data_IF_962147706556
#
_entry.id   IF_962147706556
#
_cell.length_a   1.000
_cell.length_b   1.000
_cell.length_c   1.000
_cell.angle_alpha   90.00
_cell.angle_beta   90.00
_cell.angle_gamma   90.00
#
_symmetry.space_group_name_H-M   'P 1'
#
loop_
_entity.id
_entity.type
_entity.pdbx_description
1 polymer ?
#
# COMPACT_ATOMS: atom_id res chain seq x y z
N UNK A 1 36.50 -7.73 35.09
CA UNK A 1 35.19 -6.69 34.65
C UNK A 1 35.64 -6.25 33.30
N UNK A 2 36.93 -7.22 32.75
CA UNK A 2 37.20 -6.60 31.29
C UNK A 2 36.27 -8.10 30.40
N UNK A 3 35.97 -9.11 30.87
CA UNK A 3 35.18 -10.17 30.53
C UNK A 3 33.61 -10.10 30.43
N UNK A 4 33.05 -9.16 31.50
CA UNK A 4 31.77 -8.25 31.73
C UNK A 4 31.49 -7.68 30.38
N UNK A 5 32.40 -6.39 30.18
CA UNK A 5 32.36 -5.81 29.26
C UNK A 5 32.15 -6.15 27.60
N UNK A 6 32.71 -7.47 27.65
CA UNK A 6 33.01 -8.50 26.24
C UNK A 6 31.57 -9.22 26.19
N UNK A 7 31.29 -9.34 27.10
CA UNK A 7 29.84 -10.33 27.75
C UNK A 7 28.59 -9.28 26.92
N UNK A 8 28.32 -7.76 27.45
CA UNK A 8 27.44 -6.80 27.42
C UNK A 8 27.68 -6.60 25.64
N UNK A 9 28.88 -6.41 24.98
CA UNK A 9 29.19 -6.17 23.65
C UNK A 9 28.70 -7.11 22.77
N UNK A 10 28.71 -8.53 23.16
CA UNK A 10 28.35 -9.55 22.18
C UNK A 10 26.60 -9.70 22.50
N UNK A 11 25.88 -9.10 23.77
CA UNK A 11 24.81 -9.23 23.76
C UNK A 11 24.04 -8.13 22.89
N UNK A 12 24.28 -6.92 22.83
CA UNK A 12 23.98 -6.08 21.99
C UNK A 12 24.15 -6.14 20.30
N UNK A 13 24.69 -7.20 19.94
CA UNK A 13 24.62 -7.50 18.44
C UNK A 13 23.77 -8.61 17.81
N UNK A 14 22.84 -9.27 19.04
CA UNK A 14 22.17 -9.86 18.44
C UNK A 14 20.87 -9.59 17.99
N UNK A 15 20.52 -8.84 18.94
CA UNK A 15 19.68 -7.46 19.32
C UNK A 15 19.26 -6.99 17.58
N UNK A 16 20.11 -6.42 17.07
CA UNK A 16 19.65 -5.97 16.11
C UNK A 16 19.54 -7.12 14.58
N UNK A 17 20.46 -8.21 15.21
CA UNK A 17 20.58 -9.26 13.37
C UNK A 17 18.72 -9.72 13.63
N UNK A 18 17.71 -9.65 14.42
CA UNK A 18 16.62 -10.30 14.40
C UNK A 18 15.70 -9.00 14.08
N UNK A 19 15.86 -7.77 14.14
CA UNK A 19 14.95 -6.65 13.88
C UNK A 19 15.47 -6.08 12.69
N UNK A 20 16.61 -6.43 11.98
CA UNK A 20 16.87 -6.47 10.34
C UNK A 20 16.01 -7.87 9.76
N UNK A 21 16.09 -8.54 10.29
CA UNK A 21 15.51 -9.88 9.49
C UNK A 21 14.18 -10.07 9.15
N UNK A 22 13.42 -9.57 10.18
CA UNK A 22 11.93 -8.73 10.25
C UNK A 22 11.45 -8.12 8.72
N UNK A 23 12.33 -6.87 8.90
CA UNK A 23 12.41 -5.87 8.26
C UNK A 23 12.00 -6.00 6.86
N UNK A 24 13.19 -6.97 6.40
CA UNK A 24 13.50 -7.47 5.34
C UNK A 24 12.51 -8.65 4.31
N UNK A 25 11.62 -9.43 5.64
CA UNK A 25 10.69 -11.06 5.57
C UNK A 25 9.21 -9.49 4.77
N UNK A 26 8.91 -8.56 5.55
CA UNK A 26 7.65 -8.16 5.09
C UNK A 26 7.80 -6.92 3.81
N UNK A 27 9.46 -6.26 3.80
CA UNK A 27 9.45 -5.98 2.66
C UNK A 27 9.22 -6.80 1.43
N UNK A 28 9.45 -7.62 1.25
CA UNK A 28 9.91 -8.65 0.56
C UNK A 28 8.44 -9.34 0.01
N UNK A 29 7.43 -9.32 1.18
CA UNK A 29 6.03 -9.63 1.26
C UNK A 29 5.26 -8.67 -0.03
N UNK A 30 5.72 -7.36 0.72
CA UNK A 30 5.25 -6.55 0.11
C UNK A 30 5.08 -6.12 -1.00
N UNK A 31 7.03 -6.18 -1.59
CA UNK A 31 6.88 -6.13 -3.17
C UNK A 31 6.32 -6.98 -3.74
N UNK A 32 6.18 -8.11 -3.47
CA UNK A 32 5.52 -9.69 -4.23
C UNK A 32 3.81 -8.96 -4.24
N UNK A 33 3.44 -8.59 -3.36
CA UNK A 33 2.31 -8.04 -3.26
C UNK A 33 2.07 -7.15 -4.21
N UNK A 34 3.32 -6.17 -4.66
CA UNK A 34 2.88 -4.83 -5.44
C UNK A 34 3.12 -5.33 -6.79
N UNK A 35 4.10 -7.04 -7.37
CA UNK A 35 4.51 -7.42 -8.41
C UNK A 35 3.04 -7.61 -9.18
N UNK A 36 2.33 -8.87 -8.01
CA UNK A 36 0.94 -8.88 -8.22
C UNK A 36 -0.11 -7.95 -9.10
N UNK A 37 -0.28 -6.76 -8.35
CA UNK A 37 -0.78 -5.62 -8.39
C UNK A 37 -0.75 -5.05 -9.68
N UNK A 38 0.56 -4.96 -10.65
CA UNK A 38 0.94 -4.40 -11.58
C UNK A 38 0.75 -5.66 -12.71
N UNK A 39 1.18 -6.84 -12.44
CA UNK A 39 1.33 -8.08 -13.47
C UNK A 39 -0.30 -8.34 -13.31
N UNK A 40 -1.68 -7.40 -12.91
CA UNK A 40 -2.68 -8.00 -12.78
C UNK A 40 -3.18 -9.13 -11.84
N UNK A 41 -2.51 -9.50 -11.60
CA UNK A 41 -2.80 -11.12 -10.57
C UNK A 41 -3.38 -11.02 -9.64
N UNK A 42 -4.69 -10.64 -9.48
CA UNK A 42 -5.91 -10.38 -8.96
C UNK A 42 -5.71 -11.38 -7.47
N UNK A 43 -6.09 -12.95 -7.89
CA UNK A 43 -5.81 -13.75 -7.23
C UNK A 43 -4.16 -13.55 -6.17
N UNK A 44 -3.46 -13.21 -6.78
CA UNK A 44 -2.02 -12.89 -5.81
C UNK A 44 -2.38 -12.07 -5.30
N UNK A 45 -2.80 -11.02 -5.24
CA UNK A 45 -3.24 -9.62 -4.65
C UNK A 45 -4.55 -10.39 -3.11
N UNK A 46 -5.12 -10.95 -3.83
CA UNK A 46 -6.09 -11.15 -3.10
C UNK A 46 -5.91 -12.16 -1.96
N UNK A 47 -4.80 -13.24 -2.25
CA UNK A 47 -4.25 -13.91 -1.35
C UNK A 47 -3.16 -13.49 -0.37
N UNK A 48 -3.12 -12.24 -0.23
CA UNK A 48 -2.13 -11.36 0.36
C UNK A 48 -3.12 -9.94 1.48
N UNK A 49 -4.31 -10.29 1.12
CA UNK A 49 -5.27 -9.36 1.90
C UNK A 49 -5.49 -9.73 3.19
N UNK A 50 -5.37 -8.91 4.42
CA UNK A 50 -6.35 -9.49 5.37
C UNK A 50 -7.83 -10.01 5.32
N UNK A 51 -8.18 -11.22 5.90
CA UNK A 51 -8.88 -12.29 5.03
C UNK A 51 -10.55 -11.68 5.60
N UNK A 52 -10.46 -10.69 6.69
CA UNK A 52 -11.65 -10.09 7.31
C UNK A 52 -12.10 -8.92 6.29
N UNK A 53 -11.15 -8.65 5.71
CA UNK A 53 -11.92 -7.66 4.46
C UNK A 53 -12.72 -8.38 3.40
N UNK A 54 -12.45 -9.39 3.69
CA UNK A 54 -13.64 -10.24 2.94
C UNK A 54 -14.86 -9.82 3.66
N UNK A 55 -15.33 -9.90 4.75
CA UNK A 55 -16.67 -9.65 5.19
C UNK A 55 -16.94 -8.11 5.06
N UNK A 56 -16.58 -7.37 4.18
CA UNK A 56 -17.18 -6.22 3.43
C UNK A 56 -17.15 -6.76 1.95
N UNK A 57 -16.98 -7.23 0.99
CA UNK A 57 -17.25 -8.14 0.17
C UNK A 57 -16.73 -9.19 0.09
N UNK A 58 -17.60 -10.42 -0.79
CA UNK A 58 -17.01 -11.51 -1.09
C UNK A 58 -15.73 -11.34 -1.85
N UNK A 59 -14.73 -12.34 -1.54
CA UNK A 59 -13.25 -12.15 -1.96
C UNK A 59 -13.63 -12.20 -4.01
N UNK A 60 -14.64 -12.92 -4.25
CA UNK A 60 -14.92 -13.41 -5.89
C UNK A 60 -15.79 -11.97 -6.28
N UNK A 61 -16.28 -11.24 -5.50
CA UNK A 61 -17.19 -9.60 -5.69
C UNK A 61 -15.68 -8.51 -5.86
N UNK A 62 -14.67 -8.74 -4.85
CA UNK A 62 -13.82 -7.47 -4.65
C UNK A 62 -12.71 -8.09 -5.90
N UNK A 63 -12.70 -9.42 -6.34
CA UNK A 63 -11.69 -9.98 -7.53
C UNK A 63 -12.33 -9.12 -9.21
N UNK A 64 -13.82 -9.41 -9.15
CA UNK A 64 -14.64 -8.93 -10.06
C UNK A 64 -14.37 -7.16 -10.17
N UNK A 65 -14.83 -6.40 -9.33
CA UNK A 65 -14.40 -5.22 -9.15
C UNK A 65 -12.93 -5.01 -9.69
N UNK A 66 -12.12 -4.96 -8.79
CA UNK A 66 -10.47 -5.11 -9.66
C UNK A 66 -10.57 -5.69 -11.67
N UNK A 67 -10.98 -6.42 -11.35
CA UNK A 67 -10.63 -6.78 -12.79
C UNK A 67 -11.53 -5.73 -13.91
N UNK A 68 -13.04 -5.46 -13.48
CA UNK A 68 -13.63 -4.73 -13.78
C UNK A 68 -12.68 -3.21 -14.10
N UNK A 69 -12.64 -2.47 -12.92
CA UNK A 69 -11.40 -1.29 -13.20
C UNK A 69 -10.21 -1.49 -14.09
N UNK A 70 -9.41 -2.12 -14.24
CA UNK A 70 -8.34 -2.68 -15.04
C UNK A 70 -8.90 -2.79 -16.27
N UNK A 71 -9.45 -3.38 -16.57
CA UNK A 71 -10.14 -3.18 -17.96
C UNK A 71 -10.84 -2.58 -18.71
N UNK A 72 -11.37 -1.73 -17.77
CA UNK A 72 -12.26 -0.39 -18.82
C UNK A 72 -11.74 -0.25 -19.93
N UNK A 73 -12.16 -0.13 -21.01
CA UNK A 73 -11.98 0.92 -22.49
C UNK A 73 -12.33 2.50 -22.16
N UNK A 74 -12.59 2.77 -21.53
CA UNK A 74 -12.46 4.59 -20.90
C UNK A 74 -11.37 5.12 -20.61
N UNK A 75 -10.75 4.48 -19.37
CA UNK A 75 -9.93 4.43 -18.38
C UNK A 75 -8.88 3.57 -18.40
N UNK A 76 -7.45 4.03 -18.09
CA UNK A 76 -6.29 2.75 -18.58
C UNK A 76 -5.66 3.24 -16.96
N UNK A 77 -5.68 2.38 -15.68
CA UNK A 77 -4.95 2.59 -14.58
C UNK A 77 -3.48 1.50 -14.82
N UNK A 78 -2.59 1.98 -14.61
CA UNK A 78 -0.79 1.87 -14.53
C UNK A 78 -0.55 1.77 -12.88
N UNK A 79 0.21 1.35 -12.26
CA UNK A 79 0.89 0.90 -11.46
C UNK A 79 2.42 1.51 -12.15
N UNK A 80 3.00 2.61 -11.99
CA UNK A 80 4.22 2.79 -12.52
C UNK A 80 5.33 2.49 -11.43
N UNK A 81 5.23 2.60 -10.01
CA UNK A 81 5.78 2.36 -8.97
C UNK A 81 5.25 2.21 -8.18
N UNK A 82 5.83 1.05 -7.09
CA UNK A 82 5.47 1.24 -5.56
C UNK A 82 6.07 0.71 -4.71
N UNK A 83 7.38 1.67 -3.94
CA UNK A 83 8.44 1.79 -3.46
C UNK A 83 8.12 1.67 -2.42
N UNK A 84 8.65 0.21 -1.41
CA UNK A 84 8.91 0.28 0.53
C UNK A 84 9.90 1.42 0.92
N UNK A 85 9.57 2.54 1.48
CA UNK A 85 9.97 3.81 1.95
C UNK A 85 10.83 2.98 3.51
N UNK A 86 9.75 2.57 4.20
CA UNK A 86 10.10 2.11 5.78
C UNK A 86 8.96 1.15 5.98
N UNK A 87 9.61 0.33 7.06
CA UNK A 87 8.82 -0.77 7.75
C UNK A 87 9.01 -0.64 9.09
N UNK A 88 7.78 -0.01 9.88
CA UNK A 88 8.44 -0.27 11.30
C UNK A 88 8.55 -1.37 11.92
N UNK A 89 9.00 -1.28 13.78
CA UNK A 89 9.10 -2.37 14.48
C UNK A 89 8.04 -3.03 14.37
N UNK A 90 8.30 -4.53 14.79
CA UNK A 90 7.25 -5.27 15.23
C UNK A 90 6.28 -4.99 16.79
N UNK A 91 4.92 -4.67 16.48
CA UNK A 91 3.89 -4.70 17.88
C UNK A 91 3.41 -6.31 17.55
N UNK A 92 3.29 -7.01 18.98
CA UNK A 92 2.68 -7.95 19.53
C UNK A 92 1.30 -8.10 20.09
N UNK A 93 0.22 -8.21 20.14
CA UNK A 93 -0.51 -8.42 20.39
C UNK A 93 -1.74 -9.16 20.60
N UNK A 94 -2.24 -10.26 21.59
CA UNK A 94 -2.84 -11.22 21.11
C UNK A 94 -2.69 -12.38 20.23
N UNK A 95 -1.04 -12.52 20.53
CA UNK A 95 -0.25 -13.46 19.33
C UNK A 95 -0.34 -13.07 18.04
N UNK A 96 -1.15 -12.18 17.62
CA UNK A 96 -0.86 -11.26 16.67
C UNK A 96 0.26 -10.37 16.57
N UNK A 97 0.98 -10.79 15.27
CA UNK A 97 2.26 -9.45 14.95
C UNK A 97 1.65 -8.70 13.88
N UNK A 98 2.54 -7.22 14.06
CA UNK A 98 1.48 -6.28 13.59
C UNK A 98 3.00 -5.46 13.17
N UNK A 99 3.20 -4.42 12.01
CA UNK A 99 4.14 -3.72 11.43
C UNK A 99 3.15 -2.57 10.43
N UNK A 100 3.82 -1.65 10.93
CA UNK A 100 3.32 -0.64 9.42
C UNK A 100 4.29 -0.69 7.93
N UNK A 101 3.81 -0.58 6.80
CA UNK A 101 4.76 -0.51 5.70
C UNK A 101 4.25 1.13 5.04
N UNK A 102 4.98 1.42 5.09
CA UNK A 102 5.01 3.18 4.37
C UNK A 102 6.25 2.80 2.86
N UNK A 103 5.18 3.45 2.06
CA UNK A 103 5.65 3.11 0.71
C UNK A 103 4.80 4.63 -0.04
N UNK A 104 5.89 4.38 -0.86
CA UNK A 104 5.91 5.57 -2.38
C UNK A 104 5.23 5.35 -3.22
N UNK A 105 3.65 5.62 -3.70
CA UNK A 105 2.76 5.16 -4.47
C UNK A 105 2.77 5.56 -6.13
N UNK A 106 3.48 5.48 -7.28
CA UNK A 106 3.28 6.35 -8.33
C UNK A 106 1.96 5.80 -9.23
N UNK A 107 1.38 5.75 -9.63
CA UNK A 107 -0.10 5.80 -10.95
C UNK A 107 0.22 6.49 -11.93
N UNK A 108 -0.54 6.17 -13.00
CA UNK A 108 -1.21 6.63 -13.78
C UNK A 108 -2.20 6.22 -14.14
N UNK A 109 -3.04 7.37 -14.61
CA UNK A 109 -4.21 7.28 -15.06
C UNK A 109 -4.74 7.80 -16.51
N UNK A 110 -5.00 6.83 -17.24
CA UNK A 110 -5.43 7.38 -19.03
C UNK A 110 -6.66 7.35 -19.21
N UNK A 111 -7.13 8.78 -19.86
CA UNK A 111 -8.46 9.00 -20.49
C UNK A 111 -8.55 8.78 -21.62
N UNK A 112 -8.94 7.24 -21.85
CA UNK A 112 -8.82 6.87 -23.34
C UNK A 112 -10.11 7.34 -24.31
N UNK A 113 -11.03 7.09 -23.30
CA UNK A 113 -12.55 8.13 -24.10
C UNK A 113 -12.62 9.51 -24.43
N UNK A 114 -11.34 10.15 -24.06
CA UNK A 114 -11.16 11.53 -23.54
C UNK A 114 -10.13 12.20 -24.99
N UNK A 115 -9.23 10.76 -25.62
CA UNK A 115 -8.33 11.10 -26.61
C UNK A 115 -8.67 11.61 -28.34
N UNK A 116 -9.59 11.20 -28.08
CA UNK A 116 -10.26 11.54 -29.66
C UNK A 116 -11.44 13.03 -29.66
N UNK A 117 -11.78 13.47 -28.53
CA UNK A 117 -12.19 14.77 -28.57
C UNK A 117 -11.60 16.32 -28.81
N UNK A 118 -12.40 17.17 -29.32
CA UNK A 118 -11.57 18.50 -29.15
C UNK A 118 -10.49 18.48 -28.65
N UNK A 119 -9.80 19.81 -28.76
CA UNK A 119 -8.67 20.09 -27.63
C UNK A 119 -9.36 20.91 -26.46
N UNK A 120 -10.32 21.89 -26.94
CA UNK A 120 -10.72 22.51 -25.44
C UNK A 120 -11.31 21.81 -24.88
N UNK A 121 -12.25 20.59 -25.04
CA UNK A 121 -13.09 19.39 -24.05
C UNK A 121 -12.09 18.93 -23.51
N UNK A 122 -10.70 18.37 -24.38
CA UNK A 122 -9.96 17.58 -23.34
C UNK A 122 -9.31 18.30 -22.73
N UNK A 123 -8.92 19.94 -22.36
CA UNK A 123 -8.29 20.57 -21.18
C UNK A 123 -9.05 20.85 -20.67
N UNK A 124 -10.02 21.22 -20.39
CA UNK A 124 -11.50 21.22 -19.39
C UNK A 124 -11.60 19.88 -18.94
N UNK A 125 -11.37 19.32 -19.61
CA UNK A 125 -11.66 17.90 -18.54
C UNK A 125 -10.32 17.28 -17.94
N UNK A 126 -9.44 17.34 -18.50
CA UNK A 126 -7.93 17.23 -17.59
C UNK A 126 -7.70 17.95 -16.45
N UNK A 127 -8.22 19.40 -16.79
CA UNK A 127 -8.04 20.59 -15.62
C UNK A 127 -9.21 20.09 -14.80
N UNK A 128 -10.24 19.47 -14.63
CA UNK A 128 -11.46 19.72 -13.76
C UNK A 128 -10.76 18.12 -13.22
N UNK A 129 -10.41 17.02 -13.79
CA UNK A 129 -9.67 15.66 -13.29
C UNK A 129 -8.12 16.12 -12.24
N UNK A 130 -7.91 16.80 -13.01
CA UNK A 130 -6.34 17.70 -11.73
C UNK A 130 -6.57 18.17 -10.83
N UNK A 131 -7.54 19.30 -11.17
CA UNK A 131 -8.07 19.58 -9.73
C UNK A 131 -9.37 18.72 -8.92
N UNK A 132 -9.49 17.46 -9.06
CA UNK A 132 -10.16 16.34 -7.83
C UNK A 132 -9.04 16.02 -7.55
N UNK A 133 -7.97 15.86 -8.44
CA UNK A 133 -6.70 15.01 -7.95
C UNK A 133 -5.88 15.93 -6.86
N UNK A 134 -5.70 16.62 -7.29
CA UNK A 134 -5.25 17.47 -6.22
C UNK A 134 -5.66 17.81 -4.99
N UNK A 135 -6.72 18.02 -4.75
CA UNK A 135 -7.44 18.07 -3.51
C UNK A 135 -7.91 17.01 -2.62
N UNK A 136 -7.33 15.67 -3.44
CA UNK A 136 -7.55 14.52 -2.55
C UNK A 136 -5.29 14.30 -2.14
N UNK A 137 -4.66 14.16 -3.11
CA UNK A 137 -3.50 14.00 -2.88
C UNK A 137 -2.54 15.12 -2.61
N UNK A 138 -2.73 16.18 -2.82
CA UNK A 138 -2.03 17.73 -2.59
C UNK A 138 -1.38 17.90 -4.21
N UNK A 139 -1.43 19.16 -4.98
CA UNK A 139 -0.96 19.86 -5.91
C UNK A 139 -0.08 19.73 -6.08
N UNK A 140 1.48 19.37 -5.43
CA UNK A 140 2.33 19.02 -5.85
C UNK A 140 2.47 17.72 -6.38
N UNK A 141 1.84 16.53 -5.59
CA UNK A 141 1.61 15.03 -6.10
C UNK A 141 0.64 14.96 -7.10
N UNK A 142 0.29 15.60 -8.20
CA UNK A 142 0.31 15.56 -9.31
C UNK A 142 0.10 16.27 -10.36
N UNK A 143 0.80 15.31 -11.18
CA UNK A 143 1.03 16.30 -13.02
C UNK A 143 -0.17 15.88 -13.54
N UNK A 144 0.02 16.76 -14.98
CA UNK A 144 -0.99 16.41 -15.67
C UNK A 144 0.03 15.93 -17.31
N UNK A 145 -0.11 14.95 -17.76
CA UNK A 145 0.30 14.56 -19.25
C UNK A 145 -0.60 14.69 -20.63
N UNK A 146 -1.25 15.91 -21.14
CA UNK A 146 -2.33 16.44 -22.45
C UNK A 146 -1.76 15.51 -23.41
N UNK A 147 -0.47 14.93 -23.66
CA UNK A 147 -0.81 14.76 -25.07
C UNK A 147 -0.88 13.20 -24.97
N UNK A 148 -0.76 12.31 -23.84
CA UNK A 148 -1.03 11.33 -23.66
C UNK A 148 -3.10 11.41 -22.92
N UNK A 149 -3.31 12.25 -22.49
CA UNK A 149 -4.48 12.49 -21.61
C UNK A 149 -4.52 11.49 -20.25
N UNK A 150 -3.24 11.98 -19.37
CA UNK A 150 -3.32 11.38 -18.56
C UNK A 150 -2.53 12.40 -17.37
N UNK A 151 -3.10 11.74 -15.62
CA UNK A 151 -2.69 12.11 -14.94
C UNK A 151 -1.66 11.28 -14.41
N UNK A 152 -0.32 12.10 -13.80
CA UNK A 152 0.40 10.88 -13.15
C UNK A 152 0.22 11.58 -10.86
N UNK A 153 -0.24 10.07 -10.25
CA UNK A 153 0.12 10.41 -9.10
C UNK A 153 0.82 9.91 -8.50
N UNK A 154 1.47 11.21 -7.45
CA UNK A 154 2.88 10.29 -6.89
C UNK A 154 2.12 10.46 -5.14
N UNK A 155 2.26 9.50 -4.17
CA UNK A 155 1.26 9.68 -3.31
C UNK A 155 2.32 8.49 -2.18
N UNK A 156 1.95 9.08 -0.98
CA UNK A 156 2.89 8.19 0.36
C UNK A 156 2.27 7.94 1.08
N UNK A 157 1.96 6.04 1.15
CA UNK A 157 0.64 5.75 1.70
C UNK A 157 1.56 4.84 3.08
N UNK A 158 0.57 4.45 3.59
CA UNK A 158 0.65 2.92 4.60
C UNK A 158 -0.55 2.01 4.52
N UNK A 159 0.67 0.36 4.66
CA UNK A 159 -0.90 -0.20 5.05
C UNK A 159 -0.02 -1.12 6.32
N UNK A 160 -0.77 -1.58 7.05
CA UNK A 160 -0.63 -2.80 8.23
C UNK A 160 -0.18 -3.88 7.27
N UNK A 161 1.12 -4.76 7.67
CA UNK A 161 1.98 -5.89 7.50
C UNK A 161 1.02 -6.78 8.57
N UNK A 162 0.43 -7.86 8.54
CA UNK A 162 -0.10 -8.52 9.99
C UNK A 162 0.37 -10.27 9.91
N UNK A 163 0.76 -10.44 10.42
CA UNK A 163 1.10 -11.96 10.58
C UNK A 163 0.33 -13.23 12.23
N UNK A 164 -1.02 -12.90 11.23
CA UNK A 164 -1.75 -13.88 12.57
C UNK A 164 -1.46 -15.19 11.98
N UNK A 165 -1.67 -15.87 13.23
CA UNK A 165 -1.43 -17.26 13.80
C UNK A 165 -2.61 -18.38 12.88
N UNK A 166 -3.41 -17.72 12.49
CA UNK A 166 -5.13 -18.18 11.61
C UNK A 166 -4.81 -18.37 10.20
N UNK A 167 -3.76 -17.73 9.80
CA UNK A 167 -3.48 -16.98 8.05
C UNK A 167 -1.65 -17.51 7.91
N UNK A 168 -1.49 -17.73 7.05
CA UNK A 168 -0.10 -18.71 6.15
C UNK A 168 0.12 -17.12 5.94
N UNK A 169 1.25 -16.66 6.30
CA UNK A 169 2.68 -15.77 5.95
C UNK A 169 1.70 -14.39 6.59
N UNK A 170 2.55 -13.34 5.80
CA UNK A 170 1.93 -12.13 6.07
C UNK A 170 1.10 -11.33 5.35
N UNK A 171 0.29 -10.57 5.79
CA UNK A 171 -1.23 -9.99 5.44
C UNK A 171 -1.16 -8.89 5.24
N UNK A 172 -1.71 -8.28 4.27
CA UNK A 172 -2.11 -6.49 4.15
C UNK A 172 -3.02 -5.60 4.57
N UNK A 173 -3.36 -4.77 5.46
CA UNK A 173 -4.37 -3.94 4.98
C UNK A 173 -3.94 -2.78 4.79
N UNK A 174 -4.43 -2.59 3.86
CA UNK A 174 -4.61 -0.57 3.58
C UNK A 174 -5.28 0.52 4.38
N UNK A 175 -4.34 0.84 5.11
CA UNK A 175 -4.62 2.36 6.18
C UNK A 175 -4.86 3.52 5.46
N UNK A 176 -6.01 4.18 4.52
CA UNK A 176 -6.91 4.92 4.33
C UNK A 176 -8.01 4.95 4.43
N UNK A 177 -8.60 6.38 4.45
CA UNK A 177 -9.84 6.90 5.17
C UNK A 177 -11.27 6.17 4.75
N UNK A 178 -11.06 5.43 3.69
CA UNK A 178 -11.88 4.83 2.89
C UNK A 178 -12.40 3.30 3.64
N UNK A 179 -11.07 2.60 4.15
CA UNK A 179 -10.69 1.40 4.77
C UNK A 179 -10.94 1.72 6.69
N UNK A 180 -10.53 3.05 7.08
CA UNK A 180 -10.65 3.45 8.54
C UNK A 180 -11.53 2.67 9.37
N UNK A 181 -12.93 2.46 9.17
CA UNK A 181 -13.62 1.92 10.00
C UNK A 181 -13.13 0.05 9.90
N UNK A 182 -12.65 -0.29 8.98
CA UNK A 182 -12.48 -1.62 9.00
C UNK A 182 -11.07 -1.46 9.75
N UNK A 183 -9.60 -1.06 9.86
CA UNK A 183 -8.69 -0.68 10.57
C UNK A 183 -8.91 -0.72 11.89
N UNK A 184 -9.75 0.36 12.23
CA UNK A 184 -10.16 0.57 13.24
C UNK A 184 -10.95 -0.91 14.07
N UNK A 185 -11.70 -1.73 13.21
CA UNK A 185 -11.67 -2.90 13.80
C UNK A 185 -10.78 -4.16 13.86
N UNK A 186 -9.72 -4.17 13.05
CA UNK A 186 -9.11 -5.09 13.13
C UNK A 186 -7.47 -4.74 13.76
N UNK A 187 -7.06 -3.52 13.56
CA UNK A 187 -5.88 -3.24 14.06
C UNK A 187 -5.98 -2.85 15.16
N UNK A 188 -5.44 -2.90 16.52
CA UNK A 188 -6.02 -2.39 17.82
C UNK A 188 -5.49 -0.92 17.85
N UNK A 189 -5.95 0.13 18.48
CA UNK A 189 -5.93 1.77 18.61
C UNK A 189 -4.01 1.44 19.05
N UNK A 190 -3.66 0.88 20.34
CA UNK A 190 -2.39 1.18 20.88
C UNK A 190 -1.21 0.27 19.70
N UNK A 191 -1.51 -0.69 18.54
CA UNK A 191 -0.90 -0.97 17.57
C UNK A 191 -0.73 0.46 16.37
N UNK A 192 -1.64 1.32 16.49
CA UNK A 192 -2.00 2.28 15.28
C UNK A 192 -1.28 3.30 15.92
N UNK A 193 -0.94 3.75 16.75
CA UNK A 193 -0.56 4.63 17.61
C UNK A 193 0.54 4.58 17.74
N UNK A 194 1.23 3.40 18.17
CA UNK A 194 2.88 3.31 18.29
C UNK A 194 3.27 3.22 16.85
N UNK A 195 2.83 2.52 15.69
CA UNK A 195 3.23 2.15 14.22
C UNK A 195 3.49 3.41 13.68
N UNK A 196 2.44 4.26 13.71
CA UNK A 196 2.58 4.68 12.65
C UNK A 196 3.49 6.74 13.19
N UNK A 197 3.27 6.70 15.07
CA UNK A 197 4.27 7.81 14.91
C UNK A 197 5.79 7.32 15.27
N UNK A 198 6.48 6.40 14.65
CA UNK A 198 7.57 6.22 14.75
C UNK A 198 8.05 6.96 13.68
N UNK A 199 8.71 8.24 14.23
CA UNK A 199 9.57 9.21 13.12
C UNK A 199 10.95 8.73 13.24
#
# INVERSE_FOLDING_TARGET
>A
MKHLTTLILALLFTVTSFAQSHTDEITKNAQTYYDYMTAQNFDGVLDYMYPKVFDMAPRAQMKAGMEQMFSSPEMKIEFLSNDVTKVSEEKVVEKITYAAVFYNSKMKMTFVSEQNKPEEDRKGFLDMMKSTMDSQFGAENVASDFKAMSLIINMDATMFAIKDPQYTGWKFLGNDDAMKMLVDSIVPESVRTELLNEE
#
